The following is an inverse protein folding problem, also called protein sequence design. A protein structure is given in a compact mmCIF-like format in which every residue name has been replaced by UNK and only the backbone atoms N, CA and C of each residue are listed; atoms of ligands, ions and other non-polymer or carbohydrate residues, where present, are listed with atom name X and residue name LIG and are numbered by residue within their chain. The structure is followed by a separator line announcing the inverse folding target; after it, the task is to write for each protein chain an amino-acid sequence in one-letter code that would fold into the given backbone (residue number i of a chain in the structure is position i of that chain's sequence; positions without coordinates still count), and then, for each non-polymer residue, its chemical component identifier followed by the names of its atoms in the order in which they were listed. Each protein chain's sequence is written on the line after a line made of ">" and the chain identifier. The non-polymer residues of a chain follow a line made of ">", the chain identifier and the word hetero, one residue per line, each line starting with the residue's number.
data_IF_079781466468
#
_entry.id   IF_079781466468
#
_cell.length_a   1.000
_cell.length_b   1.000
_cell.length_c   1.000
_cell.angle_alpha   90.00
_cell.angle_beta   90.00
_cell.angle_gamma   90.00
#
_symmetry.space_group_name_H-M   'P 1'
#
loop_
_entity.id
_entity.type
_entity.pdbx_description
1 polymer ?
#
# COMPACT_ATOMS: atom_id res chain seq x y z
N UNK A 1 7.86 -21.65 0.73
CA UNK A 1 8.72 -21.11 1.45
C UNK A 1 9.24 -19.65 1.10
N UNK A 2 8.26 -18.37 0.49
CA UNK A 2 8.48 -17.13 0.29
C UNK A 2 8.37 -16.51 1.46
N UNK A 3 6.61 -16.93 2.25
CA UNK A 3 6.63 -15.99 3.57
C UNK A 3 7.05 -16.03 4.96
N UNK A 4 8.37 -16.62 4.74
CA UNK A 4 9.66 -16.79 5.59
C UNK A 4 10.24 -15.40 6.05
N UNK A 5 10.34 -14.81 4.81
CA UNK A 5 11.63 -13.35 5.26
C UNK A 5 11.04 -11.76 5.43
N UNK A 6 10.19 -11.30 4.84
CA UNK A 6 9.81 -10.14 4.89
C UNK A 6 9.70 -9.98 6.98
N UNK A 7 9.45 -10.85 7.92
CA UNK A 7 9.23 -11.07 9.44
C UNK A 7 10.46 -11.36 10.05
N UNK A 8 11.48 -11.53 8.73
CA UNK A 8 13.00 -11.90 9.05
C UNK A 8 13.93 -10.55 9.30
N UNK A 9 12.93 -9.28 8.47
CA UNK A 9 13.68 -8.10 8.08
C UNK A 9 12.94 -7.05 9.11
N UNK A 10 11.46 -7.09 8.70
CA UNK A 10 10.70 -6.10 8.88
C UNK A 10 10.32 -6.53 10.69
N UNK A 11 9.56 -5.66 11.62
CA UNK A 11 8.72 -5.59 12.89
C UNK A 11 7.69 -6.08 12.18
N UNK A 12 7.90 -7.13 13.18
CA UNK A 12 6.46 -8.23 13.79
C UNK A 12 5.02 -7.18 13.45
N UNK A 13 4.57 -5.90 14.27
CA UNK A 13 4.00 -5.15 14.32
C UNK A 13 3.68 -4.85 12.53
N UNK A 14 5.10 -4.38 12.13
CA UNK A 14 4.16 -3.72 10.35
C UNK A 14 3.76 -4.77 9.74
N UNK A 15 4.26 -5.84 9.83
CA UNK A 15 4.02 -7.48 8.92
C UNK A 15 2.68 -7.49 9.41
N UNK A 16 2.18 -7.49 10.31
CA UNK A 16 0.62 -7.55 11.06
C UNK A 16 -0.20 -6.76 10.37
N UNK A 17 0.35 -5.18 10.26
CA UNK A 17 -0.59 -4.44 10.03
C UNK A 17 -0.26 -4.10 8.29
N UNK A 18 0.77 -4.99 7.58
CA UNK A 18 0.82 -5.34 5.96
C UNK A 18 -0.77 -6.17 5.81
N UNK A 19 -0.65 -7.35 6.61
CA UNK A 19 -1.60 -8.20 6.34
C UNK A 19 -2.98 -7.98 6.40
N UNK A 20 -2.99 -6.82 7.82
CA UNK A 20 -4.46 -6.56 8.23
C UNK A 20 -4.89 -5.31 6.82
N UNK A 21 -3.76 -4.55 6.79
CA UNK A 21 -4.30 -3.43 5.34
C UNK A 21 -4.68 -4.32 3.89
N UNK A 22 -3.62 -5.17 3.49
CA UNK A 22 -3.87 -5.98 2.47
C UNK A 22 -5.58 -6.91 2.01
N UNK A 23 -6.28 -7.00 3.38
CA UNK A 23 -7.57 -7.86 3.29
C UNK A 23 -8.61 -6.79 3.16
N UNK A 24 -8.52 -5.29 3.11
CA UNK A 24 -9.38 -3.82 2.89
C UNK A 24 -9.50 -3.99 1.62
N UNK A 25 -10.86 -3.65 1.14
CA UNK A 25 -10.93 -3.42 -0.29
C UNK A 25 -10.55 -1.88 -0.29
N UNK A 26 -9.86 -1.78 -1.51
CA UNK A 26 -9.80 -0.12 -2.17
C UNK A 26 -10.92 0.50 -2.62
N UNK A 27 -10.79 1.63 -2.13
CA UNK A 27 -11.81 2.86 -2.40
C UNK A 27 -11.48 3.49 -3.95
N UNK A 28 -12.80 2.72 -4.91
CA UNK A 28 -12.42 3.51 -6.25
C UNK A 28 -12.94 4.79 -6.45
N UNK A 29 -11.92 5.68 -7.10
CA UNK A 29 -12.46 7.23 -7.19
C UNK A 29 -12.46 7.66 -8.82
N UNK A 30 -13.53 8.34 -9.16
CA UNK A 30 -13.59 8.34 -10.12
C UNK A 30 -13.40 9.50 -10.23
N UNK A 31 -12.89 9.74 -11.92
CA UNK A 31 -12.34 10.57 -12.56
C UNK A 31 -13.60 12.29 -12.90
N UNK A 32 -14.53 12.07 -12.49
CA UNK A 32 -15.68 13.39 -11.82
C UNK A 32 -15.15 13.89 -11.01
N UNK A 33 -15.52 12.61 -9.87
CA UNK A 33 -15.20 12.94 -8.35
C UNK A 33 -13.94 13.81 -8.27
N UNK A 34 -12.42 12.92 -8.63
CA UNK A 34 -11.32 13.96 -8.27
C UNK A 34 -11.46 15.54 -9.20
N UNK A 35 -11.90 15.71 -10.07
CA UNK A 35 -12.01 16.92 -10.79
C UNK A 35 -13.39 17.76 -10.08
N UNK A 36 -14.02 17.09 -9.55
CA UNK A 36 -14.96 18.18 -8.51
C UNK A 36 -14.73 18.28 -7.28
N UNK A 37 -14.41 17.64 -6.71
CA UNK A 37 -13.33 17.81 -5.37
C UNK A 37 -12.15 18.42 -5.86
N UNK A 38 -11.34 18.53 -6.52
CA UNK A 38 -9.94 19.33 -6.78
C UNK A 38 -10.77 21.03 -7.03
N UNK A 39 -11.69 21.24 -7.96
CA UNK A 39 -12.39 22.28 -8.53
C UNK A 39 -12.08 23.22 -7.65
N UNK A 40 -12.90 23.42 -6.37
CA UNK A 40 -12.33 24.43 -5.64
C UNK A 40 -11.87 24.23 -3.95
N UNK A 41 -10.63 24.18 -4.06
CA UNK A 41 -9.75 23.96 -2.66
C UNK A 41 -9.73 25.09 -1.35
N UNK A 42 -10.36 24.40 -0.35
CA UNK A 42 -10.56 25.16 0.96
C UNK A 42 -10.10 24.41 1.81
N UNK A 43 -9.57 24.66 2.67
CA UNK A 43 -9.21 24.27 4.14
C UNK A 43 -9.67 22.68 4.51
N UNK A 44 -11.18 22.60 4.33
CA UNK A 44 -11.88 21.56 4.73
C UNK A 44 -11.52 20.31 3.56
N UNK A 45 -11.59 20.50 2.49
CA UNK A 45 -11.60 19.69 1.64
C UNK A 45 -9.90 19.17 1.51
N UNK A 46 -8.74 20.14 1.84
CA UNK A 46 -7.45 19.58 2.06
C UNK A 46 -7.51 18.88 3.47
N UNK A 47 -8.26 19.21 4.58
CA UNK A 47 -8.39 18.15 5.59
C UNK A 47 -8.93 16.43 5.31
N UNK A 48 -9.65 16.58 4.31
CA UNK A 48 -10.52 15.54 4.13
C UNK A 48 -9.45 14.88 2.64
N UNK A 49 -9.22 15.14 2.55
CA UNK A 49 -8.29 14.43 1.20
C UNK A 49 -6.88 14.01 1.94
N UNK A 50 -6.38 14.65 2.86
CA UNK A 50 -5.61 14.00 3.67
C UNK A 50 -5.73 12.83 4.62
N UNK A 51 -6.70 12.91 5.43
CA UNK A 51 -7.12 11.64 5.90
C UNK A 51 -7.72 10.80 5.44
N UNK A 52 -8.36 10.45 3.91
CA UNK A 52 -8.23 9.55 2.88
C UNK A 52 -7.17 8.78 2.32
N UNK A 53 -6.33 9.77 2.10
CA UNK A 53 -4.57 9.50 1.76
C UNK A 53 -4.42 8.42 2.84
N UNK A 54 -4.26 9.24 4.07
CA UNK A 54 -3.72 8.36 5.32
C UNK A 54 -4.22 7.21 5.35
N UNK A 55 -5.97 6.85 5.44
CA UNK A 55 -6.61 5.32 5.54
C UNK A 55 -5.91 4.89 4.15
N UNK A 56 -6.53 5.26 2.67
CA UNK A 56 -6.03 4.80 1.47
C UNK A 56 -4.78 4.44 1.05
N UNK A 57 -3.56 4.70 1.53
CA UNK A 57 -2.52 4.92 0.82
C UNK A 57 -2.12 3.51 1.30
N UNK A 58 -2.03 2.82 2.92
CA UNK A 58 -1.44 1.96 3.65
C UNK A 58 -2.27 0.65 2.96
N UNK A 59 -3.53 1.09 2.53
CA UNK A 59 -4.15 -0.51 2.12
C UNK A 59 -3.34 -0.46 0.43
N UNK A 60 -3.60 0.58 -0.34
CA UNK A 60 -3.27 -0.11 -1.63
C UNK A 60 -1.21 -0.41 -1.74
N UNK A 61 -0.57 0.32 -0.39
CA UNK A 61 0.95 -0.01 -0.74
C UNK A 61 0.58 -1.96 -0.25
N UNK A 62 -0.19 -2.09 0.88
CA UNK A 62 -0.18 -3.53 0.97
C UNK A 62 -0.39 -4.71 0.28
N UNK A 63 -1.31 -4.23 -0.78
CA UNK A 63 -1.65 -4.75 -1.85
C UNK A 63 -0.45 -5.15 -2.80
N UNK A 64 0.20 -4.08 -3.41
CA UNK A 64 1.31 -4.33 -4.08
C UNK A 64 2.39 -5.07 -3.12
N UNK A 65 2.38 -4.94 -1.68
CA UNK A 65 3.52 -5.86 -1.02
C UNK A 65 3.03 -6.88 -1.45
N UNK A 66 2.17 -7.43 -1.03
CA UNK A 66 1.91 -8.71 -1.24
C UNK A 66 1.76 -9.48 -2.41
N UNK A 67 1.82 -8.83 -3.42
CA UNK A 67 1.32 -9.12 -5.19
C UNK A 67 3.18 -9.85 -5.45
N UNK A 68 3.95 -8.65 -4.73
CA UNK A 68 5.45 -8.61 -5.36
C UNK A 68 5.87 -9.58 -4.40
N UNK A 69 5.48 -10.37 -3.29
CA UNK A 69 6.05 -11.56 -2.20
C UNK A 69 5.18 -12.77 -3.01
N UNK A 70 4.39 -12.48 -3.51
CA UNK A 70 3.44 -13.75 -4.34
C UNK A 70 3.96 -14.10 -5.82
N UNK A 71 5.11 -13.39 -5.84
CA UNK A 71 5.46 -13.58 -7.57
C UNK A 71 5.84 -15.05 -7.70
N UNK A 72 5.80 -15.34 -9.00
CA UNK A 72 5.85 -16.69 -8.88
C UNK A 72 7.38 -17.23 -9.57
N UNK A 73 7.81 -18.56 -9.31
CA UNK A 73 9.40 -19.09 -10.05
C UNK A 73 10.27 -18.57 -9.29
N UNK A 74 10.23 -18.15 -8.25
CA UNK A 74 11.18 -17.23 -7.51
C UNK A 74 11.38 -15.86 -7.63
N UNK A 75 10.73 -14.91 -8.85
CA UNK A 75 10.91 -13.63 -8.78
C UNK A 75 10.72 -12.56 -7.88
N UNK A 76 9.77 -13.12 -6.41
CA UNK A 76 10.09 -12.57 -5.29
C UNK A 76 11.58 -12.11 -4.72
N UNK A 77 12.30 -13.14 -5.32
CA UNK A 77 13.91 -13.11 -4.45
C UNK A 77 14.66 -12.17 -5.15
N UNK A 78 14.39 -12.01 -6.42
CA UNK A 78 15.43 -11.15 -7.26
C UNK A 78 15.70 -9.63 -6.26
N UNK A 79 16.86 -9.30 -6.78
CA UNK A 79 16.99 -8.24 -5.85
C UNK A 79 16.22 -6.72 -6.46
N UNK A 80 16.37 -6.70 -7.51
CA UNK A 80 15.15 -5.67 -7.94
C UNK A 80 13.81 -5.71 -7.12
N UNK A 81 13.10 -7.05 -7.49
CA UNK A 81 11.84 -6.96 -6.52
C UNK A 81 12.01 -7.02 -4.96
N UNK A 82 12.77 -7.22 -3.98
CA UNK A 82 13.35 -7.20 -3.30
C UNK A 82 13.80 -5.60 -2.68
N UNK A 83 14.54 -5.05 -3.36
CA UNK A 83 14.62 -3.20 -3.58
C UNK A 83 12.95 -2.59 -3.37
N UNK A 84 11.84 -2.90 -4.35
CA UNK A 84 10.98 -2.09 -4.45
C UNK A 84 10.29 -2.19 -3.36
N UNK A 85 10.38 -3.81 -2.91
CA UNK A 85 9.09 -4.13 -1.35
C UNK A 85 9.58 -3.39 -0.38
N UNK A 86 11.46 -2.63 -0.22
CA UNK A 86 11.79 -2.53 0.77
C UNK A 86 11.42 -1.27 0.86
N UNK A 87 11.19 -0.02 -0.29
CA UNK A 87 11.02 0.65 -0.67
C UNK A 87 9.25 1.06 -0.44
N UNK A 88 8.19 0.01 -0.35
CA UNK A 88 6.65 0.36 0.09
C UNK A 88 6.83 0.26 1.88
N UNK A 89 7.81 0.02 2.41
CA UNK A 89 7.76 -0.38 3.58
C UNK A 89 8.41 -0.05 4.51
N UNK A 90 9.00 1.65 4.17
CA UNK A 90 9.63 2.47 4.30
C UNK A 90 8.68 3.79 4.52
#
# INVERSE_FOLDING_TARGET
>A
MAARRLAETLSRRLVEDIYRCSQKKQTGVSLKYMMDFGAFPTRKNLLVSAQFLHKELPVRLAHRVIELENLPYGLSEKAPVVKVIKLYVK
#
